data_IF_248770251279
#
_entry.id   IF_248770251279
#
_cell.length_a   1.000
_cell.length_b   1.000
_cell.length_c   1.000
_cell.angle_alpha   90.00
_cell.angle_beta   90.00
_cell.angle_gamma   90.00
#
_symmetry.space_group_name_H-M   'P 1'
#
loop_
_entity.id
_entity.type
_entity.pdbx_description
1 polymer ?
#
# COMPACT_ATOMS: atom_id res chain seq x y z
N UNK A 1 10.40 15.44 23.60
CA UNK A 1 10.09 13.85 24.07
C UNK A 1 11.07 13.76 23.04
N UNK A 2 12.37 12.88 23.63
CA UNK A 2 13.38 12.51 22.69
C UNK A 2 13.04 11.51 21.56
N UNK A 3 12.91 11.17 20.60
CA UNK A 3 12.20 9.98 20.26
C UNK A 3 13.90 9.20 19.95
N UNK A 4 13.82 7.90 20.38
CA UNK A 4 15.28 7.13 20.60
C UNK A 4 15.17 6.29 19.04
N UNK A 5 16.67 7.19 18.38
CA UNK A 5 16.84 6.82 17.27
C UNK A 5 17.70 4.95 17.78
N UNK A 6 17.15 4.25 17.64
CA UNK A 6 17.16 2.94 18.28
C UNK A 6 17.53 2.50 16.20
N UNK A 7 18.52 2.64 15.86
CA UNK A 7 19.67 2.66 14.82
C UNK A 7 20.29 1.47 14.66
N UNK A 8 19.11 0.07 14.33
CA UNK A 8 19.45 -1.38 13.92
C UNK A 8 19.68 -0.92 12.75
N UNK A 9 20.53 -1.04 12.08
CA UNK A 9 21.26 -1.86 11.07
C UNK A 9 20.63 -2.80 10.30
N UNK A 10 19.59 -2.98 10.45
CA UNK A 10 19.06 -4.65 9.39
C UNK A 10 18.80 -3.65 8.50
N UNK A 11 18.83 -4.38 7.30
CA UNK A 11 17.81 -4.37 6.10
C UNK A 11 16.12 -3.92 6.60
N UNK A 12 15.95 -3.07 5.97
CA UNK A 12 14.61 -2.69 6.43
C UNK A 12 13.64 -3.40 5.69
N UNK A 13 12.87 -4.55 5.91
CA UNK A 13 11.99 -5.11 4.82
C UNK A 13 11.05 -4.07 4.61
N UNK A 14 10.40 -3.49 3.86
CA UNK A 14 8.97 -3.01 3.48
C UNK A 14 8.61 -3.94 2.67
N UNK A 15 7.45 -3.65 2.80
CA UNK A 15 6.16 -4.08 1.75
C UNK A 15 5.41 -2.97 1.40
N UNK A 16 5.42 -3.30 0.00
CA UNK A 16 4.93 -2.07 -1.13
C UNK A 16 3.11 -2.63 -1.61
N UNK A 17 2.48 -2.25 -1.70
CA UNK A 17 1.09 -2.77 -1.84
C UNK A 17 0.31 -1.44 -3.24
N UNK A 18 0.42 -2.37 -4.06
CA UNK A 18 -0.07 -1.37 -5.42
C UNK A 18 -1.84 -2.07 -5.61
N UNK A 19 -2.32 -0.91 -5.65
CA UNK A 19 -3.59 -1.74 -6.11
C UNK A 19 -4.44 -0.61 -7.25
N UNK A 20 -4.97 -1.22 -8.16
CA UNK A 20 -5.89 -0.49 -9.43
C UNK A 20 -7.60 -1.19 -9.19
N UNK A 21 -8.24 -0.14 -8.89
CA UNK A 21 -9.67 -0.66 -8.37
C UNK A 21 -10.10 -0.64 -9.97
N UNK A 22 -10.80 -1.70 -10.72
CA UNK A 22 -12.16 -1.57 -11.41
C UNK A 22 -12.95 -0.11 -11.01
N UNK A 23 -13.77 -0.39 -10.03
CA UNK A 23 -14.65 0.38 -9.94
C UNK A 23 -14.33 2.24 -9.82
N UNK A 24 -13.46 2.21 -9.60
CA UNK A 24 -12.93 3.89 -9.83
C UNK A 24 -13.12 4.01 -10.81
N UNK A 25 -13.53 4.59 -11.86
CA UNK A 25 -13.43 5.45 -13.26
C UNK A 25 -12.49 6.62 -12.56
N UNK A 26 -11.27 6.58 -12.08
CA UNK A 26 -9.97 7.29 -12.29
C UNK A 26 -9.11 7.86 -13.22
N UNK A 27 -9.55 8.13 -14.20
CA UNK A 27 -8.76 8.31 -15.28
C UNK A 27 -7.39 9.41 -14.71
N UNK A 28 -6.26 9.23 -15.64
CA UNK A 28 -4.95 9.96 -14.89
C UNK A 28 -3.49 8.84 -14.65
N UNK A 29 -2.25 9.15 -14.94
CA UNK A 29 -1.27 8.57 -14.58
C UNK A 29 -1.01 7.96 -13.78
N UNK A 30 -1.32 9.20 -12.35
CA UNK A 30 -1.00 8.96 -10.88
C UNK A 30 -1.69 7.74 -10.23
N UNK A 31 -2.65 7.47 -11.23
CA UNK A 31 -3.88 5.93 -10.50
C UNK A 31 -3.20 4.65 -10.95
N UNK A 32 -1.99 5.13 -12.08
CA UNK A 32 -1.88 3.69 -12.70
C UNK A 32 -1.00 2.71 -11.75
N UNK A 33 -0.77 2.19 -11.98
CA UNK A 33 0.31 0.26 -11.01
C UNK A 33 1.51 1.04 -11.52
N UNK A 34 1.45 1.38 -12.21
CA UNK A 34 3.28 2.02 -12.40
C UNK A 34 3.88 3.31 -12.12
N UNK A 35 3.11 4.42 -11.62
CA UNK A 35 3.02 5.48 -11.23
C UNK A 35 2.86 5.06 -9.69
N UNK A 36 1.97 4.17 -9.02
CA UNK A 36 2.09 3.87 -7.52
C UNK A 36 3.12 2.89 -7.62
N UNK A 37 4.00 1.93 -7.70
CA UNK A 37 4.90 1.21 -7.84
C UNK A 37 6.22 2.48 -7.34
N UNK A 38 6.63 3.54 -8.57
CA UNK A 38 7.46 4.65 -8.22
C UNK A 38 7.58 5.49 -7.31
N UNK A 39 6.21 5.81 -6.98
CA UNK A 39 5.85 6.68 -5.79
C UNK A 39 5.76 5.94 -4.45
N UNK A 40 5.90 4.72 -4.25
CA UNK A 40 5.79 3.51 -3.09
C UNK A 40 7.64 4.07 -2.81
N UNK A 41 8.01 3.39 -3.98
CA UNK A 41 9.53 2.76 -4.02
C UNK A 41 9.89 4.02 -3.41
N UNK A 42 9.66 5.39 -4.00
CA UNK A 42 10.82 6.72 -3.68
C UNK A 42 10.38 6.70 -2.08
N UNK A 43 9.54 6.97 -1.49
CA UNK A 43 8.99 6.74 -0.20
C UNK A 43 9.50 6.01 0.78
N UNK A 44 9.39 4.72 0.48
CA UNK A 44 9.95 3.88 1.35
C UNK A 44 11.48 3.84 1.04
N UNK A 45 12.44 4.21 0.16
CA UNK A 45 13.89 4.35 0.23
C UNK A 45 14.37 5.55 0.91
N UNK A 46 13.08 6.99 0.59
CA UNK A 46 13.53 7.87 1.63
C UNK A 46 13.57 7.84 3.03
N UNK A 47 12.83 6.86 3.74
CA UNK A 47 12.68 6.63 4.68
C UNK A 47 13.79 5.25 5.22
N UNK A 48 14.40 4.79 4.59
CA UNK A 48 15.47 4.14 4.54
C UNK A 48 15.61 2.53 4.43
N UNK A 49 14.07 2.55 3.86
CA UNK A 49 13.90 1.14 3.62
C UNK A 49 14.95 0.82 2.38
N UNK A 50 16.21 -0.54 2.00
CA UNK A 50 16.27 -0.98 1.41
C UNK A 50 15.83 -2.69 0.66
N UNK A 51 15.03 -3.25 1.56
CA UNK A 51 14.84 -4.03 0.99
C UNK A 51 12.96 -4.32 0.54
N UNK A 52 12.57 -4.30 -0.60
CA UNK A 52 11.13 -3.49 -0.99
C UNK A 52 10.40 -5.06 -1.62
N UNK A 53 9.43 -5.50 -1.28
CA UNK A 53 9.07 -6.25 -1.90
C UNK A 53 7.55 -6.04 -2.34
N UNK A 54 7.07 -5.78 -3.44
CA UNK A 54 5.95 -5.69 -4.26
C UNK A 54 4.90 -7.07 -3.94
N UNK A 55 3.85 -6.19 -3.97
CA UNK A 55 2.38 -6.77 -4.21
C UNK A 55 1.24 -5.57 -4.76
N UNK A 56 0.48 -6.71 -5.81
CA UNK A 56 0.12 -6.21 -6.73
C UNK A 56 -1.56 -6.72 -6.64
N UNK A 57 -2.54 -5.67 -6.96
CA UNK A 57 -3.91 -6.62 -7.12
C UNK A 57 -4.79 -5.04 -8.05
N UNK A 58 -4.42 -5.44 -10.00
CA UNK A 58 -4.54 -4.82 -11.11
C UNK A 58 -6.31 -5.53 -11.35
N UNK A 59 -7.22 -4.02 -11.56
CA UNK A 59 -8.53 -4.78 -12.07
C UNK A 59 -9.33 -5.36 -10.66
N UNK A 60 -9.10 -5.20 -9.37
CA UNK A 60 -9.74 -6.01 -8.03
C UNK A 60 -10.67 -4.68 -7.66
N UNK A 61 -11.83 -4.84 -7.27
CA UNK A 61 -12.57 -4.14 -6.52
C UNK A 61 -12.16 -3.68 -4.90
N UNK A 62 -12.68 -2.17 -4.99
CA UNK A 62 -12.35 -1.78 -3.84
C UNK A 62 -13.08 -2.29 -2.51
N UNK A 63 -14.32 -3.02 -2.81
CA UNK A 63 -15.38 -3.41 -2.02
C UNK A 63 -14.86 -4.81 -1.63
N UNK A 64 -14.10 -5.75 -2.16
CA UNK A 64 -14.29 -7.10 -2.31
C UNK A 64 -12.78 -7.28 -0.93
N UNK A 65 -11.98 -8.01 -0.33
CA UNK A 65 -11.02 -8.40 0.49
C UNK A 65 -10.74 -9.98 0.12
N UNK A 66 -11.12 -10.33 -1.45
CA UNK A 66 -10.88 -11.15 -1.68
C UNK A 66 -9.78 -10.79 -2.93
N UNK A 67 -8.26 -10.52 -2.29
CA UNK A 67 -7.08 -9.80 -3.52
C UNK A 67 -5.94 -10.75 -2.88
N UNK A 68 -6.00 -11.47 -3.98
CA UNK A 68 -4.58 -12.44 -3.75
C UNK A 68 -3.15 -11.60 -3.48
N UNK A 69 -2.95 -10.47 -3.95
CA UNK A 69 -1.57 -9.49 -3.66
C UNK A 69 -1.53 -9.11 -1.96
N UNK A 70 -3.06 -8.63 -1.76
CA UNK A 70 -3.47 -8.69 -0.58
C UNK A 70 -3.01 -9.64 1.01
N UNK A 71 -3.76 -10.59 0.17
CA UNK A 71 -3.58 -11.79 1.04
C UNK A 71 -2.25 -12.29 1.35
N UNK A 72 -1.69 -12.37 -0.11
CA UNK A 72 0.14 -12.53 0.03
C UNK A 72 0.72 -11.96 0.78
N UNK A 73 0.40 -10.46 0.90
CA UNK A 73 0.70 -9.71 1.75
C UNK A 73 0.59 -9.56 3.17
N UNK A 74 -0.75 -9.74 3.61
CA UNK A 74 -0.96 -9.98 4.76
C UNK A 74 -0.52 -11.53 5.44
N UNK A 75 -0.24 -12.62 4.58
CA UNK A 75 0.28 -13.70 5.01
C UNK A 75 1.81 -13.53 5.61
N UNK A 76 2.66 -13.14 4.87
CA UNK A 76 3.88 -12.82 5.22
C UNK A 76 4.68 -11.57 6.02
N UNK A 77 3.19 -10.67 6.34
CA UNK A 77 3.52 -10.07 7.14
C UNK A 77 3.26 -10.50 9.18
N UNK A 78 2.06 -11.67 8.75
CA UNK A 78 1.98 -12.53 9.90
C UNK A 78 3.72 -13.40 10.48
N UNK A 79 4.09 -13.54 9.19
CA UNK A 79 5.29 -14.05 9.42
C UNK A 79 6.72 -13.55 9.59
N UNK A 80 6.30 -12.43 10.00
CA UNK A 80 7.26 -11.22 10.80
C UNK A 80 8.09 -10.38 9.65
N UNK A 81 7.64 -10.87 8.06
CA UNK A 81 8.70 -10.43 6.96
C UNK A 81 8.97 -9.33 6.93
N UNK A 82 8.62 -8.33 7.09
CA UNK A 82 8.54 -7.06 6.86
C UNK A 82 8.30 -6.21 8.24
N UNK A 83 9.14 -5.18 8.30
CA UNK A 83 8.66 -4.03 9.88
C UNK A 83 7.69 -2.65 9.17
N UNK A 84 7.15 -2.62 7.78
CA UNK A 84 6.19 -1.61 7.58
C UNK A 84 5.61 -1.90 6.21
N UNK A 85 4.54 -1.36 5.86
CA UNK A 85 3.47 -1.57 4.48
C UNK A 85 3.54 -0.21 4.21
N UNK A 86 3.95 0.13 2.93
CA UNK A 86 3.21 1.49 2.25
C UNK A 86 1.88 1.14 1.24
N UNK A 87 1.55 2.23 1.42
CA UNK A 87 0.01 1.93 0.89
C UNK A 87 -0.26 3.45 -0.30
N UNK A 88 -0.41 3.19 -1.19
CA UNK A 88 -0.93 5.10 -1.92
C UNK A 88 -2.03 5.48 -0.68
N UNK A 89 -3.09 4.69 -0.43
CA UNK A 89 -3.99 5.85 0.32
C UNK A 89 -4.70 4.68 0.91
N UNK A 90 -5.58 4.94 1.86
CA UNK A 90 -6.67 4.68 2.68
C UNK A 90 -7.64 3.48 2.31
N UNK A 91 -8.32 3.14 1.08
CA UNK A 91 -8.65 2.67 -0.24
C UNK A 91 -8.51 1.51 -0.43
N UNK A 92 -6.65 1.27 -0.14
CA UNK A 92 -5.90 0.15 -0.82
C UNK A 92 -6.37 -1.11 0.61
N UNK A 93 -6.94 -0.89 2.09
CA UNK A 93 -6.18 -1.51 2.73
C UNK A 93 -8.24 -1.80 3.66
N UNK A 94 -8.75 -0.81 3.44
CA UNK A 94 -10.09 -1.37 4.15
C UNK A 94 -11.25 -1.56 4.00
N UNK A 95 -10.79 -1.84 1.93
CA UNK A 95 -11.74 -2.65 1.65
C UNK A 95 -13.34 -1.84 1.46
N UNK A 96 -13.42 -0.38 1.28
CA UNK A 96 -13.92 0.83 0.41
C UNK A 96 -13.45 0.83 -0.45
N UNK A 97 -14.16 1.59 -1.79
CA UNK A 97 -13.47 2.58 -2.69
C UNK A 97 -13.46 3.78 -2.32
N UNK A 98 -13.28 4.52 -2.96
CA UNK A 98 -13.14 6.40 -3.08
C UNK A 98 -14.53 6.67 -2.90
N UNK A 99 -15.44 6.28 -3.83
CA UNK A 99 -16.89 6.86 -3.86
C UNK A 99 -17.42 6.91 -2.52
N UNK A 100 -17.44 5.11 -2.30
CA UNK A 100 -17.94 4.94 -0.41
C UNK A 100 -17.52 5.71 0.76
N UNK A 101 -16.13 5.83 0.68
CA UNK A 101 -15.79 7.06 1.73
C UNK A 101 -16.03 8.52 1.53
N UNK A 102 -16.40 8.65 0.62
CA UNK A 102 -16.85 10.23 0.07
C UNK A 102 -18.43 10.46 0.00
N UNK A 103 -19.49 9.26 -0.11
CA UNK A 103 -20.74 9.05 -0.11
C UNK A 103 -21.04 8.78 1.93
N UNK A 104 -19.71 8.46 2.54
CA UNK A 104 -20.11 8.64 4.00
C UNK A 104 -19.47 9.26 4.47
N UNK A 105 -19.26 10.76 3.57
CA UNK A 105 -18.82 11.88 4.30
C UNK A 105 -17.16 11.75 5.08
N UNK A 106 -16.67 10.19 4.76
CA UNK A 106 -15.00 10.28 5.68
C UNK A 106 -14.30 10.97 4.88
N UNK A 107 -14.29 11.16 3.26
CA UNK A 107 -13.07 12.18 2.36
C UNK A 107 -14.07 13.38 1.92
N UNK A 108 -13.83 14.25 1.68
CA UNK A 108 -13.71 15.34 1.20
C UNK A 108 -13.07 15.49 -0.23
#
# INVERSE_FOLDING_TARGET
MKQSSNKKSRESTAFLYERLSRDDNLEGESYSIGNQKKLLTKVAKEKGYTNLVHFLDDGISGVTMNRPGFVEMMQQLEQGKASAVFVKDYCAIIGLNQKDLENQGILA
#
